data_IF_029268030736
#
_entry.id   IF_029268030736
#
_cell.length_a   1.000
_cell.length_b   1.000
_cell.length_c   1.000
_cell.angle_alpha   90.00
_cell.angle_beta   90.00
_cell.angle_gamma   90.00
#
_symmetry.space_group_name_H-M   'P 1'
#
loop_
_entity.id
_entity.type
_entity.pdbx_description
1 polymer ?
#
# COMPACT_ATOMS: atom_id res chain seq x y z
N UNK A 1 22.96 46.89 -16.63
CA UNK A 1 21.99 45.86 -16.50
C UNK A 1 21.05 46.51 -15.33
N UNK A 2 21.07 46.44 -14.48
CA UNK A 2 20.58 47.09 -13.06
C UNK A 2 19.76 47.91 -13.15
N UNK A 3 20.67 49.19 -13.65
CA UNK A 3 19.79 50.22 -13.17
C UNK A 3 18.36 50.99 -14.08
N UNK A 4 18.13 50.33 -15.47
CA UNK A 4 17.22 49.67 -16.07
C UNK A 4 15.90 49.07 -16.07
N UNK A 5 16.09 48.25 -14.68
CA UNK A 5 14.53 47.62 -13.95
C UNK A 5 14.00 48.32 -12.74
N UNK A 6 14.77 49.20 -12.61
CA UNK A 6 14.38 50.17 -10.93
C UNK A 6 13.72 51.45 -11.44
N UNK A 7 14.10 51.85 -12.76
CA UNK A 7 13.72 52.98 -13.81
C UNK A 7 11.80 52.76 -14.22
N UNK A 8 12.27 51.55 -14.48
CA UNK A 8 10.68 50.80 -15.13
C UNK A 8 9.93 50.72 -14.47
N UNK A 9 10.15 50.26 -12.76
CA UNK A 9 9.48 49.66 -11.75
C UNK A 9 8.62 51.48 -11.30
N UNK A 10 10.02 52.33 -11.06
CA UNK A 10 9.65 53.60 -10.57
C UNK A 10 8.47 54.18 -11.42
N UNK A 11 8.60 54.43 -12.46
CA UNK A 11 7.63 54.33 -13.31
C UNK A 11 6.25 54.17 -13.70
N UNK A 12 6.34 52.83 -13.54
CA UNK A 12 5.16 51.99 -13.13
C UNK A 12 4.02 52.29 -11.92
N UNK A 13 5.04 52.09 -11.20
CA UNK A 13 4.25 52.92 -9.33
C UNK A 13 4.02 54.18 -9.38
N UNK A 14 4.50 54.88 -10.07
CA UNK A 14 3.91 56.59 -10.20
C UNK A 14 2.89 57.09 -11.52
N UNK A 15 2.94 55.92 -12.40
CA UNK A 15 2.28 56.11 -13.44
C UNK A 15 0.13 55.34 -13.32
N UNK A 16 0.48 54.50 -12.11
CA UNK A 16 -1.16 53.97 -12.29
C UNK A 16 -1.51 53.94 -10.69
N UNK A 17 -2.43 55.18 -10.72
CA UNK A 17 -2.77 55.11 -9.16
C UNK A 17 -3.97 54.45 -9.00
N UNK A 18 -3.66 53.33 -8.04
CA UNK A 18 -4.96 52.57 -7.31
C UNK A 18 -6.45 53.18 -8.14
N UNK A 19 -6.46 52.28 -9.41
CA UNK A 19 -7.92 53.06 -9.40
C UNK A 19 -9.29 52.26 -8.42
N UNK A 20 -8.99 52.01 -7.22
CA UNK A 20 -9.87 51.15 -6.38
C UNK A 20 -10.21 51.87 -5.26
N UNK A 21 -9.72 52.72 -4.93
CA UNK A 21 -9.95 53.94 -3.60
C UNK A 21 -9.20 54.90 -3.07
N UNK A 22 -10.65 55.67 -3.02
CA UNK A 22 -10.59 57.32 -2.74
C UNK A 22 -10.44 57.04 -1.15
N UNK A 23 -8.90 57.22 -0.27
CA UNK A 23 -8.51 57.17 0.70
C UNK A 23 -9.33 58.74 1.29
N UNK A 24 -10.54 59.02 1.84
CA UNK A 24 -10.74 60.85 2.41
C UNK A 24 -10.27 61.10 3.46
N UNK A 25 -9.63 59.94 4.31
CA UNK A 25 -8.57 59.97 5.11
C UNK A 25 -7.13 60.39 5.45
N UNK A 26 -6.85 60.04 4.41
CA UNK A 26 -5.82 60.05 4.48
C UNK A 26 -4.82 59.22 4.85
N UNK A 27 -5.36 57.68 5.10
CA UNK A 27 -4.29 56.81 5.70
C UNK A 27 -4.38 55.43 4.79
N UNK A 28 -4.33 55.68 3.23
CA UNK A 28 -4.04 55.16 2.16
C UNK A 28 -3.84 55.88 1.38
N UNK A 29 -2.45 55.12 0.62
CA UNK A 29 -1.25 53.94 1.04
C UNK A 29 -0.39 54.06 2.14
N UNK A 30 -0.63 53.30 3.07
CA UNK A 30 0.63 53.27 3.77
C UNK A 30 1.60 53.65 3.05
N UNK A 31 2.83 53.88 4.53
CA UNK A 31 4.27 54.57 4.21
C UNK A 31 5.45 53.24 3.60
N UNK A 32 4.79 51.97 4.01
CA UNK A 32 5.64 51.14 3.47
C UNK A 32 4.97 50.78 2.45
N UNK A 33 3.94 50.44 1.48
CA UNK A 33 3.73 50.60 0.11
C UNK A 33 4.27 51.76 -0.88
N UNK A 34 4.30 52.76 -0.38
CA UNK A 34 4.74 54.05 -1.18
C UNK A 34 6.63 53.59 -1.42
N UNK A 35 7.19 53.00 -0.90
CA UNK A 35 8.58 53.19 -1.32
C UNK A 35 9.31 51.98 -1.69
N UNK A 36 8.56 50.64 -1.03
CA UNK A 36 9.54 49.37 -1.29
C UNK A 36 8.63 48.70 -2.66
N UNK A 37 8.97 49.32 -3.55
CA UNK A 37 8.67 48.39 -5.14
C UNK A 37 7.85 47.00 -5.23
N UNK A 38 9.12 46.00 -4.33
CA UNK A 38 8.30 45.01 -4.47
C UNK A 38 6.64 44.17 -3.66
N UNK A 39 7.20 45.24 -2.60
CA UNK A 39 5.90 44.95 -1.60
C UNK A 39 4.79 46.02 -1.84
N UNK A 40 4.99 47.07 -3.16
CA UNK A 40 3.88 47.77 -3.76
C UNK A 40 3.53 47.01 -4.46
N UNK A 41 3.98 46.43 -5.48
CA UNK A 41 3.73 45.71 -6.97
C UNK A 41 2.63 44.63 -6.22
N UNK A 42 3.27 43.61 -5.10
CA UNK A 42 2.31 42.52 -4.36
C UNK A 42 1.13 43.24 -4.39
N UNK A 43 1.17 44.32 -2.88
CA UNK A 43 -0.18 44.76 -2.90
C UNK A 43 -1.69 45.18 -3.38
N UNK A 44 -0.71 45.66 -5.14
CA UNK A 44 -1.71 46.51 -6.13
C UNK A 44 -1.89 45.02 -6.98
N UNK A 45 -1.54 43.74 -6.33
CA UNK A 45 -1.98 42.08 -7.55
C UNK A 45 -1.07 42.69 -8.69
N UNK A 46 0.32 43.36 -8.95
CA UNK A 46 0.87 43.39 -9.83
C UNK A 46 2.33 42.89 -10.13
N UNK A 47 2.28 41.96 -8.75
CA UNK A 47 2.82 40.65 -8.36
C UNK A 47 2.58 39.69 -7.79
N UNK A 48 2.59 38.64 -8.04
CA UNK A 48 1.69 37.26 -7.20
C UNK A 48 2.88 37.02 -6.10
N UNK A 49 2.45 36.27 -5.40
CA UNK A 49 2.99 35.84 -3.88
C UNK A 49 2.78 34.32 -4.17
N UNK A 50 3.53 33.42 -4.68
CA UNK A 50 2.79 32.06 -4.78
C UNK A 50 3.43 31.18 -4.52
N UNK A 51 3.02 29.87 -3.38
CA UNK A 51 3.75 29.02 -3.26
C UNK A 51 4.34 28.21 -4.10
N UNK A 52 5.43 27.75 -4.18
CA UNK A 52 6.21 27.04 -5.36
C UNK A 52 5.89 25.64 -4.87
N UNK A 53 4.71 25.36 -5.44
CA UNK A 53 4.36 23.54 -5.19
C UNK A 53 5.11 23.10 -6.39
N UNK A 54 6.29 22.03 -6.19
CA UNK A 54 7.14 21.12 -7.20
C UNK A 54 7.04 19.97 -6.64
N UNK A 55 7.31 19.20 -7.87
CA UNK A 55 7.49 17.87 -7.57
C UNK A 55 6.09 16.65 -7.17
N UNK A 56 4.70 17.26 -7.11
CA UNK A 56 3.74 16.59 -7.12
C UNK A 56 3.84 15.52 -8.55
N UNK A 57 3.68 14.33 -8.21
CA UNK A 57 3.09 13.51 -9.46
C UNK A 57 1.98 14.08 -10.02
N UNK A 58 2.62 13.48 -11.32
CA UNK A 58 1.61 13.92 -12.66
C UNK A 58 0.30 12.99 -12.46
N UNK A 59 -0.13 12.21 -12.08
CA UNK A 59 -1.21 11.58 -11.52
C UNK A 59 -1.94 12.20 -10.31
N UNK A 60 -1.39 12.92 -8.93
CA UNK A 60 -1.75 13.80 -8.13
C UNK A 60 -2.59 15.01 -8.60
N UNK A 61 -3.94 15.26 -8.89
CA UNK A 61 -4.71 16.21 -8.64
C UNK A 61 -4.51 16.96 -7.41
N UNK A 62 -4.38 18.27 -7.61
CA UNK A 62 -4.06 19.07 -6.48
C UNK A 62 -5.42 19.86 -6.07
N UNK A 63 -6.34 19.93 -7.33
CA UNK A 63 -7.73 20.74 -7.36
C UNK A 63 -7.68 21.97 -6.95
N UNK A 64 -6.55 23.00 -6.77
CA UNK A 64 -6.54 24.10 -6.61
C UNK A 64 -6.83 25.36 -7.71
N UNK A 65 -7.85 26.06 -7.11
CA UNK A 65 -8.66 26.96 -7.69
C UNK A 65 -7.78 28.07 -8.08
N UNK A 66 -7.85 28.68 -9.06
CA UNK A 66 -7.28 29.98 -9.60
C UNK A 66 -7.63 31.33 -8.81
N UNK A 67 -7.08 31.82 -8.76
CA UNK A 67 -7.28 33.16 -7.56
C UNK A 67 -6.94 34.51 -8.53
N UNK A 68 -8.36 35.23 -8.26
CA UNK A 68 -8.56 36.54 -9.20
C UNK A 68 -6.85 37.09 -8.60
N UNK A 69 -6.93 38.26 -9.24
CA UNK A 69 -5.57 39.63 -9.39
C UNK A 69 -6.50 39.98 -7.70
N UNK A 70 -4.91 40.61 -6.99
CA UNK A 70 -5.61 40.97 -5.47
C UNK A 70 -5.90 42.84 -5.85
N UNK A 71 -6.59 43.41 -4.95
CA UNK A 71 -7.20 44.35 -5.23
C UNK A 71 -6.69 45.52 -3.68
N UNK A 72 -6.03 46.14 -4.28
CA UNK A 72 -5.18 47.67 -3.50
C UNK A 72 -6.80 48.37 -2.76
N UNK A 73 -6.49 48.36 -1.42
CA UNK A 73 -6.05 48.56 -0.43
C UNK A 73 -6.16 47.03 0.35
N UNK A 74 -7.10 46.19 -0.36
CA UNK A 74 -7.30 44.90 0.42
C UNK A 74 -6.45 43.88 0.69
N UNK A 75 -5.59 43.99 -0.35
CA UNK A 75 -4.44 43.21 0.02
C UNK A 75 -3.47 43.76 0.82
N UNK A 76 -2.96 43.54 1.73
CA UNK A 76 -1.91 43.73 3.18
C UNK A 76 -0.45 43.02 2.89
N UNK A 77 0.48 43.47 2.02
CA UNK A 77 1.81 42.58 2.04
C UNK A 77 2.41 43.10 2.96
N UNK A 78 3.51 41.96 3.37
CA UNK A 78 4.92 42.89 3.92
C UNK A 78 6.09 41.80 3.55
N UNK A 79 7.28 42.30 3.16
CA UNK A 79 8.04 41.47 2.69
C UNK A 79 9.20 42.48 2.68
N UNK A 80 10.15 41.59 3.52
CA UNK A 80 11.79 41.43 4.03
C UNK A 80 12.66 41.75 3.02
N UNK A 81 13.67 42.60 3.79
CA UNK A 81 14.78 42.65 2.37
C UNK A 81 15.26 41.55 1.94
N UNK A 82 15.39 40.04 2.16
CA UNK A 82 15.42 38.92 1.81
C UNK A 82 14.35 38.01 0.98
N UNK A 83 13.49 38.73 1.19
CA UNK A 83 12.07 38.33 0.40
C UNK A 83 11.48 37.38 1.00
N UNK A 84 11.17 37.41 2.48
CA UNK A 84 10.06 36.42 3.19
C UNK A 84 8.67 37.43 3.20
N UNK A 85 7.65 36.85 2.79
CA UNK A 85 6.53 37.15 2.81
C UNK A 85 5.64 37.47 3.84
N UNK A 86 4.76 37.98 4.08
CA UNK A 86 3.15 37.82 5.11
C UNK A 86 2.63 38.32 3.97
N UNK A 87 1.43 37.94 3.77
CA UNK A 87 -0.02 38.62 2.93
C UNK A 87 -1.25 38.06 3.32
N UNK A 88 -1.97 39.19 3.75
CA UNK A 88 -3.29 39.07 4.30
C UNK A 88 -4.09 39.95 2.84
N UNK A 89 -5.04 39.01 2.53
CA UNK A 89 -5.54 39.33 1.34
C UNK A 89 -7.21 39.05 1.64
N UNK A 90 -7.79 40.41 1.59
CA UNK A 90 -9.48 40.68 1.47
C UNK A 90 -10.17 40.39 0.55
N UNK A 91 -9.53 40.78 -1.05
CA UNK A 91 -10.26 40.79 -1.96
C UNK A 91 -11.10 39.50 -2.37
N UNK A 92 -12.29 40.19 -2.68
CA UNK A 92 -13.72 39.31 -2.95
C UNK A 92 -12.92 37.68 -3.93
N UNK A 93 -13.35 37.01 -3.46
CA UNK A 93 -12.76 35.22 -3.99
C UNK A 93 -11.13 35.37 -4.02
N UNK A 94 -10.27 35.76 -3.45
CA UNK A 94 -8.66 35.71 -3.00
C UNK A 94 -8.61 36.14 -1.44
N UNK A 95 -9.23 35.71 -0.63
CA UNK A 95 -9.44 35.87 0.79
C UNK A 95 -8.55 35.07 0.96
N UNK A 96 -7.58 35.28 1.64
CA UNK A 96 -6.16 34.81 1.68
C UNK A 96 -5.16 34.98 2.95
N UNK A 97 -4.54 34.35 3.42
CA UNK A 97 -3.45 34.01 4.25
C UNK A 97 -2.06 33.66 4.06
N UNK A 98 -1.04 33.97 4.06
CA UNK A 98 0.15 33.24 3.07
C UNK A 98 1.16 34.09 3.88
N UNK A 99 2.06 32.73 4.36
CA UNK A 99 3.31 32.94 4.70
C UNK A 99 3.80 31.98 4.19
N UNK A 100 5.36 33.08 3.55
CA UNK A 100 6.40 32.30 2.72
C UNK A 100 7.38 32.45 2.97
N UNK A 101 8.54 31.71 3.63
CA UNK A 101 10.22 31.71 3.10
C UNK A 101 10.29 31.77 1.81
N UNK A 102 11.69 32.86 1.73
CA UNK A 102 12.19 33.42 0.52
C UNK A 102 12.53 31.93 -0.62
N UNK A 103 13.10 30.93 -0.14
CA UNK A 103 13.16 29.74 0.04
C UNK A 103 11.88 29.08 -1.23
N UNK A 104 10.65 29.52 -1.29
CA UNK A 104 9.33 29.17 -1.36
C UNK A 104 8.38 28.34 -0.33
N UNK A 105 8.99 27.54 0.39
CA UNK A 105 8.24 27.18 1.38
C UNK A 105 7.49 27.87 2.30
N UNK A 106 6.23 27.29 2.91
CA UNK A 106 5.65 28.29 3.35
C UNK A 106 4.14 27.57 3.71
N UNK A 107 2.87 28.31 4.56
CA UNK A 107 1.91 28.14 4.45
C UNK A 107 0.54 28.76 3.64
N UNK A 108 -0.01 28.56 2.98
CA UNK A 108 -1.31 28.95 2.25
C UNK A 108 -2.63 28.60 2.75
N UNK A 109 -3.37 29.69 2.90
CA UNK A 109 -4.46 29.52 3.45
C UNK A 109 -5.42 30.47 2.55
N UNK A 110 -6.47 29.43 1.52
CA UNK A 110 -6.82 29.80 0.52
C UNK A 110 -8.35 30.16 0.66
N UNK A 111 -9.43 31.02 0.06
CA UNK A 111 -10.83 31.18 0.11
C UNK A 111 -11.91 30.15 -0.18
N UNK A 112 -11.42 28.49 -0.83
CA UNK A 112 -11.99 28.10 -0.49
C UNK A 112 -11.82 26.79 1.21
N UNK A 113 -10.93 27.77 1.56
CA UNK A 113 -10.42 26.66 3.04
C UNK A 113 -9.56 25.82 2.54
N UNK A 114 -9.19 25.69 1.66
CA UNK A 114 -7.75 24.65 1.57
C UNK A 114 -6.46 25.59 2.02
N UNK A 115 -5.92 24.52 2.85
CA UNK A 115 -4.73 24.87 3.35
C UNK A 115 -3.39 23.64 2.79
N UNK A 116 -2.52 24.88 2.38
CA UNK A 116 -1.56 24.04 1.79
C UNK A 116 -0.34 24.34 2.85
N UNK A 117 0.51 23.55 2.79
CA UNK A 117 1.83 23.53 3.91
C UNK A 117 2.76 22.73 2.91
N UNK A 118 3.72 23.98 1.75
CA UNK A 118 4.97 23.37 1.29
C UNK A 118 6.29 23.86 1.96
N UNK A 119 7.16 22.71 1.87
CA UNK A 119 8.42 22.74 2.35
C UNK A 119 9.09 22.47 1.29
N UNK A 120 10.39 22.96 0.92
CA UNK A 120 11.26 22.76 0.25
C UNK A 120 12.16 21.67 0.09
N UNK A 121 12.42 21.30 1.29
CA UNK A 121 13.44 20.43 1.73
C UNK A 121 13.01 19.05 2.51
N UNK A 122 12.88 19.77 4.23
CA UNK A 122 12.54 18.96 5.03
C UNK A 122 11.65 19.01 6.03
N UNK A 123 10.23 18.37 6.45
CA UNK A 123 9.59 18.86 7.07
C UNK A 123 9.92 18.00 8.29
N UNK A 124 9.82 18.17 9.85
CA UNK A 124 10.11 17.58 10.76
C UNK A 124 8.72 18.13 11.63
N UNK A 125 8.04 17.03 11.83
CA UNK A 125 6.67 17.06 13.30
C UNK A 125 6.72 16.65 14.13
N UNK A 126 6.91 17.37 16.02
CA UNK A 126 7.24 16.34 16.66
C UNK A 126 6.10 16.74 17.44
N UNK A 127 5.25 15.30 18.17
CA UNK A 127 4.48 15.84 18.92
C UNK A 127 5.15 15.32 20.42
N UNK A 128 4.58 15.53 21.39
CA UNK A 128 5.27 15.47 22.38
C UNK A 128 4.40 14.32 23.45
N UNK A 129 2.82 14.36 22.62
CA UNK A 129 2.00 13.56 23.32
C UNK A 129 0.80 12.90 22.37
N UNK A 130 -0.26 13.30 22.22
CA UNK A 130 -1.15 12.50 21.06
C UNK A 130 -1.47 13.78 19.59
N UNK A 131 -1.68 12.46 18.25
CA UNK A 131 -1.61 12.99 17.37
C UNK A 131 -2.95 12.46 16.89
N UNK A 132 -3.65 13.19 16.56
CA UNK A 132 -5.33 12.80 15.59
C UNK A 132 -5.25 13.28 14.13
N UNK A 133 -5.24 12.82 13.20
CA UNK A 133 -5.61 13.03 11.49
C UNK A 133 -7.12 12.67 11.48
N UNK A 134 -7.95 13.47 10.98
CA UNK A 134 -9.17 12.74 10.54
C UNK A 134 -9.07 13.61 9.04
N UNK A 135 -9.55 12.42 8.53
CA UNK A 135 -9.96 12.91 7.06
C UNK A 135 -11.32 12.55 6.51
N UNK A 136 -12.34 13.37 6.36
CA UNK A 136 -13.87 13.25 6.05
C UNK A 136 -14.18 12.28 4.72
N UNK A 137 -13.10 13.12 3.93
CA UNK A 137 -12.95 12.41 2.34
C UNK A 137 -11.60 11.64 2.34
N UNK A 138 -10.98 11.63 0.95
CA UNK A 138 -9.85 10.89 0.00
C UNK A 138 -9.21 11.20 1.03
N UNK A 139 -8.06 10.33 0.78
CA UNK A 139 -6.58 10.47 1.73
C UNK A 139 -5.60 10.06 0.79
N UNK A 140 -4.75 10.55 0.31
CA UNK A 140 -3.40 10.17 -0.58
C UNK A 140 -1.65 10.36 0.15
N UNK A 141 -1.30 9.48 0.25
CA UNK A 141 0.12 9.67 1.09
C UNK A 141 0.93 9.26 0.06
N UNK A 142 1.83 9.70 -0.66
CA UNK A 142 2.90 9.06 -1.52
C UNK A 142 3.89 9.42 -0.96
N UNK A 143 5.26 8.36 -0.93
CA UNK A 143 6.80 8.67 -0.88
C UNK A 143 7.26 8.04 -2.40
N UNK A 144 8.04 8.80 -2.75
CA UNK A 144 8.87 8.23 -3.97
C UNK A 144 10.41 7.89 -3.46
N UNK A 145 10.75 8.03 -2.32
CA UNK A 145 12.01 7.18 -1.47
C UNK A 145 11.49 6.32 -0.61
N UNK A 146 11.56 5.78 0.62
CA UNK A 146 11.75 5.04 1.45
C UNK A 146 10.95 5.27 2.77
N UNK A 147 10.18 4.59 3.03
CA UNK A 147 9.21 4.79 4.15
C UNK A 147 9.43 3.99 5.24
N UNK A 148 9.39 4.25 6.42
CA UNK A 148 10.02 3.61 7.99
C UNK A 148 8.89 3.80 8.79
N UNK A 149 7.49 2.81 8.81
CA UNK A 149 6.86 3.03 9.82
C UNK A 149 7.33 2.08 11.09
N UNK A 150 7.68 2.77 12.39
CA UNK A 150 7.79 1.79 13.39
C UNK A 150 6.17 2.25 14.82
N UNK A 151 5.70 1.66 14.83
CA UNK A 151 5.32 1.36 16.58
C UNK A 151 5.59 0.50 17.72
N UNK A 152 5.93 1.26 18.63
CA UNK A 152 6.95 0.63 20.14
C UNK A 152 5.15 -0.31 20.46
N UNK A 153 4.26 0.14 20.50
CA UNK A 153 2.81 -0.47 21.16
C UNK A 153 1.88 -1.41 20.03
N UNK A 154 0.93 -0.96 20.06
CA UNK A 154 -0.14 -1.98 19.42
C UNK A 154 -0.10 -1.46 17.75
N UNK A 155 -0.32 -1.89 16.80
CA UNK A 155 -1.22 -1.28 15.78
C UNK A 155 -2.36 -1.79 15.28
N UNK A 156 -3.50 -1.56 14.51
CA UNK A 156 -4.54 -1.75 14.17
C UNK A 156 -4.64 -1.10 12.90
N UNK A 157 -5.33 -1.70 12.23
CA UNK A 157 -5.32 -1.19 11.06
C UNK A 157 -7.10 -2.22 10.64
N UNK A 158 -7.99 -1.13 10.35
CA UNK A 158 -9.14 -1.87 9.58
C UNK A 158 -9.77 -1.09 8.80
N UNK A 159 -10.21 -1.51 7.28
CA UNK A 159 -10.32 -1.35 6.14
C UNK A 159 -11.58 -2.19 5.97
N UNK A 160 -12.87 -1.29 6.07
CA UNK A 160 -13.83 -1.23 5.21
C UNK A 160 -14.70 -1.69 4.01
N UNK A 161 -13.19 -1.70 3.03
CA UNK A 161 -13.68 -1.78 1.59
C UNK A 161 -12.61 -3.20 1.09
N UNK A 162 -11.74 -2.99 0.39
CA UNK A 162 -10.54 -3.79 -0.31
C UNK A 162 -9.45 -3.38 0.27
N UNK A 163 -8.31 -4.04 0.97
CA UNK A 163 -7.13 -4.37 1.23
C UNK A 163 -6.21 -4.40 0.11
N UNK A 164 -5.45 -3.89 -0.57
CA UNK A 164 -4.86 -4.47 -1.98
C UNK A 164 -3.07 -3.47 -1.42
N UNK A 165 -2.28 -5.27 -1.35
CA UNK A 165 -1.09 -4.92 -1.01
C UNK A 165 -0.12 -5.49 -2.28
N UNK A 166 0.61 -4.62 -2.65
CA UNK A 166 1.54 -4.92 -4.07
C UNK A 166 3.06 -4.89 -3.77
N UNK A 167 3.72 -5.89 -3.93
CA UNK A 167 5.11 -5.83 -3.27
C UNK A 167 6.10 -6.29 -4.56
N UNK A 168 7.10 -5.18 -5.39
CA UNK A 168 7.58 -5.67 -6.87
C UNK A 168 8.71 -5.93 -5.99
N UNK A 169 9.63 -5.77 -5.01
CA UNK A 169 10.51 -6.66 -4.12
C UNK A 169 10.45 -7.93 -3.31
N UNK A 170 11.08 -8.23 -2.16
CA UNK A 170 10.56 -8.96 -0.95
C UNK A 170 9.92 -8.66 -0.31
N UNK A 171 8.99 -9.74 0.24
CA UNK A 171 8.14 -9.31 1.25
C UNK A 171 8.40 -10.42 2.63
N UNK A 172 9.11 -9.92 3.46
CA UNK A 172 9.32 -10.54 4.93
C UNK A 172 8.41 -10.17 5.74
N UNK A 173 8.03 -11.20 6.63
CA UNK A 173 7.24 -11.02 7.67
C UNK A 173 7.55 -12.00 9.17
N UNK A 174 7.81 -11.66 10.43
CA UNK A 174 8.55 -12.34 11.18
C UNK A 174 7.30 -12.18 12.59
N UNK A 175 6.30 -13.11 13.28
CA UNK A 175 5.73 -12.85 14.08
C UNK A 175 6.19 -14.34 15.07
N UNK A 176 6.25 -13.21 16.07
CA UNK A 176 7.01 -14.33 17.10
C UNK A 176 5.69 -14.64 18.34
N UNK A 177 4.72 -14.34 18.27
CA UNK A 177 3.43 -14.31 19.27
C UNK A 177 2.43 -15.31 17.80
N UNK A 178 1.42 -15.32 17.90
CA UNK A 178 0.25 -16.35 17.58
C UNK A 178 -0.11 -15.45 15.91
N UNK A 179 -0.56 -16.45 14.73
CA UNK A 179 -0.75 -15.87 14.01
C UNK A 179 -1.98 -16.35 13.31
N UNK A 180 -3.06 -15.59 13.43
CA UNK A 180 -4.60 -16.15 12.79
C UNK A 180 -4.97 -15.49 12.04
N UNK A 181 -5.30 -16.37 10.94
CA UNK A 181 -6.23 -16.02 9.86
C UNK A 181 -7.51 -16.54 9.68
N UNK A 182 -8.31 -15.46 9.30
CA UNK A 182 -10.38 -15.98 8.60
C UNK A 182 -10.19 -15.71 7.86
N UNK A 183 -9.93 -16.38 6.70
CA UNK A 183 -11.19 -16.05 4.94
C UNK A 183 -12.71 -16.43 5.58
N UNK A 184 -13.46 -16.24 5.08
CA UNK A 184 -14.94 -16.56 5.35
C UNK A 184 -15.11 -17.50 3.88
N UNK A 185 -14.67 -16.47 2.59
CA UNK A 185 -15.12 -16.78 1.45
C UNK A 185 -13.99 -17.74 0.44
N UNK A 186 -13.26 -17.37 -0.44
CA UNK A 186 -12.21 -18.26 -1.23
C UNK A 186 -10.63 -17.18 -0.91
N UNK A 187 -9.88 -18.64 -0.36
CA UNK A 187 -8.85 -17.91 -0.68
C UNK A 187 -7.67 -18.60 -1.35
N UNK A 188 -6.77 -18.13 -2.19
CA UNK A 188 -6.39 -18.46 -3.20
C UNK A 188 -4.81 -18.22 -3.24
N UNK A 189 -3.99 -18.93 -3.68
CA UNK A 189 -2.27 -19.06 -3.66
C UNK A 189 -2.00 -19.68 -4.50
N UNK A 190 -0.68 -18.80 -5.74
CA UNK A 190 -0.45 -18.97 -6.04
C UNK A 190 1.06 -18.80 -6.35
N UNK A 191 1.66 -20.12 -6.30
CA UNK A 191 3.19 -19.97 -6.58
C UNK A 191 4.17 -20.20 -7.42
N UNK A 192 4.76 -19.49 -8.76
CA UNK A 192 5.38 -19.95 -9.45
C UNK A 192 7.01 -20.54 -8.89
N UNK A 193 7.02 -20.06 -7.89
CA UNK A 193 8.95 -20.44 -7.32
C UNK A 193 8.49 -21.57 -6.73
N UNK A 194 9.35 -21.81 -6.14
CA UNK A 194 9.47 -23.14 -4.69
C UNK A 194 8.50 -22.60 -3.18
N UNK A 195 8.19 -23.45 -2.85
CA UNK A 195 7.39 -23.21 -1.57
C UNK A 195 8.13 -24.58 -0.47
N UNK A 196 8.48 -23.97 0.18
CA UNK A 196 8.93 -24.71 1.52
C UNK A 196 8.40 -24.40 3.47
N UNK A 197 7.60 -25.51 3.53
CA UNK A 197 7.04 -25.30 4.84
C UNK A 197 7.58 -25.91 5.97
N UNK A 198 8.21 -25.34 7.35
CA UNK A 198 8.98 -26.38 8.32
C UNK A 198 7.78 -26.24 9.57
N UNK A 199 7.30 -27.06 9.97
CA UNK A 199 6.62 -26.94 11.33
C UNK A 199 7.25 -28.09 11.78
N UNK A 200 7.39 -27.38 13.23
CA UNK A 200 8.52 -27.68 14.22
C UNK A 200 7.32 -28.76 15.51
N UNK A 201 6.25 -28.64 15.76
CA UNK A 201 5.15 -28.65 16.24
C UNK A 201 4.37 -29.60 15.53
N UNK A 202 2.65 -29.66 16.13
CA UNK A 202 1.70 -30.19 15.21
C UNK A 202 1.21 -29.62 13.98
N UNK A 203 0.87 -30.45 13.12
CA UNK A 203 -0.11 -29.58 12.14
C UNK A 203 -1.00 -30.66 12.08
N UNK A 204 -2.14 -30.00 11.35
CA UNK A 204 -3.54 -30.57 11.37
C UNK A 204 -4.15 -29.70 10.02
N UNK A 205 -4.36 -30.62 9.73
CA UNK A 205 -5.68 -29.79 7.93
C UNK A 205 -6.69 -30.59 8.31
N UNK A 206 -8.10 -29.67 8.36
CA UNK A 206 -9.47 -30.31 8.43
C UNK A 206 -10.37 -29.71 7.19
N UNK A 207 -10.66 -30.59 6.30
CA UNK A 207 -11.28 -30.63 5.09
C UNK A 207 -12.65 -30.99 5.19
N UNK A 208 -13.69 -30.34 5.44
CA UNK A 208 -15.00 -30.83 5.10
C UNK A 208 -15.74 -30.71 3.48
N UNK A 209 -15.01 -30.48 2.50
CA UNK A 209 -15.34 -30.67 1.16
C UNK A 209 -13.87 -31.60 0.93
N UNK A 210 -14.17 -31.56 -0.43
CA UNK A 210 -13.62 -32.42 -1.70
C UNK A 210 -12.05 -32.00 -1.53
N UNK A 211 -10.90 -32.71 -1.20
CA UNK A 211 -9.56 -32.29 -1.28
C UNK A 211 -8.98 -32.94 -2.49
N UNK A 212 -8.50 -32.38 -3.68
CA UNK A 212 -7.52 -32.59 -5.18
C UNK A 212 -6.54 -31.89 -4.87
N UNK A 213 -5.30 -32.82 -4.57
CA UNK A 213 -3.65 -32.41 -4.99
C UNK A 213 -3.79 -33.69 -6.49
N UNK A 214 -2.56 -32.72 -7.10
CA UNK A 214 -2.55 -32.94 -8.49
C UNK A 214 -0.83 -32.51 -8.37
N UNK A 215 -0.08 -33.33 -8.76
CA UNK A 215 1.42 -33.25 -8.93
C UNK A 215 1.75 -33.94 -10.35
N UNK A 216 2.17 -32.81 -10.96
CA UNK A 216 3.02 -33.41 -12.46
C UNK A 216 4.51 -34.05 -11.99
N UNK A 217 5.15 -34.14 -11.29
CA UNK A 217 6.09 -34.44 -10.60
C UNK A 217 6.49 -35.21 -9.78
N UNK A 218 7.90 -35.85 -9.38
CA UNK A 218 7.37 -36.81 -8.16
C UNK A 218 6.61 -36.30 -7.05
N UNK A 219 6.12 -36.89 -6.12
CA UNK A 219 5.22 -36.99 -4.85
C UNK A 219 6.01 -37.94 -4.14
N UNK A 220 6.69 -37.28 -2.74
CA UNK A 220 7.54 -38.66 -2.20
C UNK A 220 6.67 -37.99 -0.47
N UNK A 221 6.20 -39.10 0.44
CA UNK A 221 6.18 -39.04 1.85
C UNK A 221 6.83 -39.47 2.50
N UNK A 222 7.75 -39.16 3.35
CA UNK A 222 8.16 -39.97 4.20
C UNK A 222 7.98 -39.89 6.30
N UNK A 223 7.33 -40.70 6.24
CA UNK A 223 7.07 -41.17 7.78
C UNK A 223 7.82 -41.93 8.58
N UNK A 224 8.51 -41.03 9.85
CA UNK A 224 9.55 -42.01 10.46
C UNK A 224 8.52 -43.16 11.69
N UNK A 225 7.78 -43.33 11.98
CA UNK A 225 6.99 -43.54 13.27
C UNK A 225 5.42 -44.25 11.82
N UNK A 226 4.45 -43.67 12.28
CA UNK A 226 3.25 -44.45 11.51
C UNK A 226 2.38 -43.56 11.29
N UNK A 227 1.93 -44.09 9.96
CA UNK A 227 1.23 -43.71 8.61
C UNK A 227 -0.12 -44.64 8.52
N UNK A 228 -1.06 -44.00 9.05
CA UNK A 228 -2.66 -44.20 9.42
C UNK A 228 -3.12 -43.91 8.57
N UNK A 229 -4.04 -44.50 7.27
CA UNK A 229 -5.07 -44.18 6.46
C UNK A 229 -6.89 -44.53 6.83
N UNK A 230 -6.92 -43.93 7.43
CA UNK A 230 -8.81 -44.28 7.54
C UNK A 230 -9.80 -43.73 6.28
N UNK A 231 -10.26 -44.69 5.64
CA UNK A 231 -11.41 -44.36 4.54
C UNK A 231 -12.54 -45.47 4.70
N UNK A 232 -13.71 -44.54 4.73
CA UNK A 232 -14.98 -45.13 4.92
C UNK A 232 -16.01 -45.92 4.24
N UNK A 233 -15.57 -45.23 3.04
CA UNK A 233 -15.97 -45.74 1.36
C UNK A 233 -14.97 -46.30 1.02
N UNK A 234 -14.68 -45.94 -0.46
CA UNK A 234 -13.39 -46.23 -1.34
C UNK A 234 -12.24 -45.91 -1.36
N UNK A 235 -11.17 -46.76 -1.40
CA UNK A 235 -10.12 -46.41 -1.99
C UNK A 235 -9.25 -47.43 -2.93
N UNK A 236 -8.95 -46.30 -3.90
CA UNK A 236 -8.52 -46.64 -5.47
C UNK A 236 -6.99 -45.97 -5.38
N UNK A 237 -6.39 -47.08 -5.81
CA UNK A 237 -4.41 -47.28 -5.76
C UNK A 237 -4.40 -47.55 -7.67
N UNK A 238 -4.24 -46.59 -8.27
CA UNK A 238 -4.05 -46.98 -9.46
C UNK A 238 -2.47 -46.76 -10.08
N UNK A 239 -1.96 -47.32 -10.71
CA UNK A 239 -0.40 -47.15 -11.73
C UNK A 239 -0.68 -47.49 -12.97
N UNK A 240 0.17 -46.83 -13.78
CA UNK A 240 0.17 -47.12 -15.52
C UNK A 240 1.12 -48.43 -15.13
N UNK A 241 1.82 -48.00 -14.44
CA UNK A 241 3.48 -49.16 -14.58
C UNK A 241 4.22 -50.03 -14.10
N UNK A 242 3.84 -49.39 -12.55
CA UNK A 242 4.39 -50.43 -11.38
C UNK A 242 4.00 -49.80 -10.32
N UNK A 243 3.09 -51.09 -9.09
CA UNK A 243 2.73 -50.91 -8.15
C UNK A 243 3.65 -51.62 -7.11
N UNK A 244 4.63 -50.91 -6.56
CA UNK A 244 5.65 -52.12 -5.75
C UNK A 244 5.18 -51.53 -4.18
N UNK A 245 4.93 -52.89 -3.45
CA UNK A 245 4.98 -52.78 -1.98
C UNK A 245 5.76 -53.56 -0.85
N UNK A 246 6.61 -52.24 -0.92
CA UNK A 246 7.61 -53.86 0.43
C UNK A 246 7.55 -53.70 1.53
N UNK A 247 7.29 -54.38 2.37
CA UNK A 247 7.39 -54.61 3.81
C UNK A 247 7.77 -55.85 4.37
N UNK A 248 8.38 -55.56 5.81
CA UNK A 248 8.38 -57.46 6.14
C UNK A 248 7.18 -57.80 6.77
N UNK A 249 6.16 -57.29 7.16
CA UNK A 249 5.24 -58.14 7.32
C UNK A 249 3.64 -56.97 6.72
N UNK A 250 2.90 -58.34 5.65
CA UNK A 250 1.87 -57.12 5.23
C UNK A 250 0.51 -57.98 6.04
N UNK A 251 -0.15 -57.53 6.18
CA UNK A 251 -1.79 -57.87 6.68
C UNK A 251 -2.75 -57.75 5.98
N UNK A 252 -3.49 -58.41 5.05
CA UNK A 252 -4.81 -57.72 4.25
C UNK A 252 -5.68 -58.66 4.90
N UNK A 253 -6.67 -58.70 5.48
CA UNK A 253 -8.04 -58.60 5.60
C UNK A 253 -9.39 -57.96 4.80
N UNK A 254 -9.87 -59.09 4.39
CA UNK A 254 -11.23 -58.53 3.81
C UNK A 254 -12.04 -59.62 3.43
N UNK A 255 -13.38 -59.08 3.52
CA UNK A 255 -14.60 -60.15 3.44
C UNK A 255 -14.61 -60.92 1.71
N UNK A 256 -14.24 -60.18 1.00
CA UNK A 256 -13.61 -60.86 -0.12
C UNK A 256 -12.64 -60.45 -1.34
N UNK A 257 -11.62 -61.01 -1.36
CA UNK A 257 -10.54 -60.78 -2.39
C UNK A 257 -10.41 -60.79 -3.35
N UNK A 258 -10.23 -60.00 -4.72
CA UNK A 258 -10.13 -60.72 -5.95
C UNK A 258 -9.00 -60.49 -7.02
N UNK A 259 -7.55 -61.18 -6.71
CA UNK A 259 -6.87 -61.00 -7.23
C UNK A 259 -6.60 -61.28 -8.85
N UNK A 260 -6.86 -60.52 -9.61
CA UNK A 260 -6.45 -60.63 -11.65
C UNK A 260 -5.22 -60.22 -11.68
N UNK A 261 -5.08 -60.70 -12.46
CA UNK A 261 -3.59 -60.59 -13.46
C UNK A 261 -3.19 -61.52 -14.77
N UNK A 262 -2.72 -60.84 -15.43
CA UNK A 262 -2.25 -61.74 -17.10
C UNK A 262 -1.01 -62.52 -16.64
N UNK A 263 -0.56 -62.24 -15.79
CA UNK A 263 0.75 -62.87 -15.20
C UNK A 263 0.82 -62.71 -14.10
N UNK A 264 0.47 -63.76 -12.99
CA UNK A 264 0.61 -63.82 -11.90
C UNK A 264 1.39 -64.95 -11.11
N UNK A 265 2.38 -64.59 -10.37
CA UNK A 265 3.07 -65.65 -9.42
C UNK A 265 2.91 -65.31 -7.95
N UNK A 266 2.14 -66.07 -7.01
CA UNK A 266 2.09 -66.32 -6.01
C UNK A 266 2.95 -67.03 -5.36
N UNK A 267 4.33 -66.53 -4.64
CA UNK A 267 5.33 -67.56 -4.20
C UNK A 267 5.84 -66.99 -2.85
N UNK A 268 6.49 -67.63 -2.04
CA UNK A 268 6.72 -67.86 -0.62
C UNK A 268 7.13 -69.43 -0.43
N UNK A 269 8.25 -69.16 0.77
CA UNK A 269 8.36 -70.24 1.74
C UNK A 269 7.03 -71.46 1.89
N UNK A 270 6.43 -70.59 2.13
CA UNK A 270 5.09 -71.14 2.83
C UNK A 270 3.48 -70.65 2.90
N UNK A 271 3.17 -71.22 2.12
CA UNK A 271 1.93 -70.48 1.43
C UNK A 271 0.53 -71.15 2.08
N UNK A 272 -0.36 -70.21 2.84
CA UNK A 272 -1.72 -71.31 3.38
C UNK A 272 -2.40 -70.84 2.75
N UNK A 273 -3.74 -71.48 2.38
CA UNK A 273 -4.85 -71.35 1.38
C UNK A 273 -6.30 -71.55 2.98
N UNK A 274 -6.69 -71.03 3.22
CA UNK A 274 -8.11 -71.65 4.07
C UNK A 274 -9.06 -70.73 3.48
N UNK A 275 -10.35 -71.17 2.82
CA UNK A 275 -11.44 -71.33 2.67
C UNK A 275 -11.85 -72.18 0.99
N UNK A 276 -12.65 -71.34 0.30
CA UNK A 276 -13.34 -72.01 -1.06
C UNK A 276 -12.22 -71.25 -2.14
N UNK A 277 -11.31 -71.83 -2.98
CA UNK A 277 -10.05 -71.43 -3.66
C UNK A 277 -10.82 -71.68 -5.17
N UNK A 278 -10.81 -70.48 -6.06
CA UNK A 278 -11.33 -70.51 -7.51
C UNK A 278 -10.53 -69.86 -8.25
N UNK A 279 -9.66 -70.49 -8.83
CA UNK A 279 -8.14 -70.73 -9.73
C UNK A 279 -8.77 -70.22 -11.06
N UNK A 280 -8.46 -69.81 -12.02
CA UNK A 280 -8.31 -69.16 -13.30
C UNK A 280 -7.30 -70.32 -14.45
N UNK A 281 -7.72 -70.71 -15.62
CA UNK A 281 -6.85 -71.49 -15.94
C UNK A 281 -5.72 -70.91 -16.01
N UNK A 282 -4.93 -70.46 -15.46
CA UNK A 282 -3.08 -70.12 -15.61
C UNK A 282 -2.53 -69.83 -14.28
N UNK A 283 -3.26 -70.42 -13.35
CA UNK A 283 -2.15 -70.33 -12.27
C UNK A 283 -1.23 -71.04 -11.58
N UNK A 284 -0.21 -70.97 -11.26
CA UNK A 284 0.69 -71.72 -11.28
C UNK A 284 1.61 -71.50 -9.90
N UNK A 285 1.48 -72.33 -9.08
CA UNK A 285 1.77 -73.14 -7.34
C UNK A 285 3.43 -73.25 -7.44
N UNK A 286 4.28 -72.71 -7.11
CA UNK A 286 5.38 -73.12 -6.64
C UNK A 286 5.79 -73.04 -5.03
#
# INVERSE_FOLDING_TARGET
>A
MSDEIFDTVEEQVQSEPSKAFVDQAGQFPKPEYINVASTNLAARGLKTNELLIGGAPADMNLDLIDLPQSEYPLNQVRETLTGHVTEMDDTPGRERLLFKHRTGAGIDMRPDGTVIINSKYNTIEITGNDQKIIVKGDGDIQYQGNLKLRVSGDMDVEVGGNYNLKVHGDKREEIRGNYQQKVIENHETSIIGNQSLFLKGTGTDTILGNYNMITKGTMTTRVEKDYNLFVDDETMITSKDELSISTKNANISAVDMVLQSTTGMIGGDTVFHYGKNYYGTSATFT
#
